data_IF_176996878856
#
_entry.id   IF_176996878856
#
_cell.length_a   1.000
_cell.length_b   1.000
_cell.length_c   1.000
_cell.angle_alpha   90.00
_cell.angle_beta   90.00
_cell.angle_gamma   90.00
#
_symmetry.space_group_name_H-M   'P 1'
#
loop_
_entity.id
_entity.type
_entity.pdbx_description
1 polymer ?
#
# COMPACT_ATOMS: atom_id res chain seq x y z
N UNK A 1 -0.90 -19.84 12.31
CA UNK A 1 -0.49 -19.86 13.57
C UNK A 1 1.15 -19.40 13.21
N UNK A 2 1.80 -19.71 12.64
CA UNK A 2 3.31 -18.78 12.24
C UNK A 2 3.21 -17.99 12.52
N UNK A 3 2.25 -16.54 11.73
CA UNK A 3 2.51 -15.26 11.79
C UNK A 3 2.27 -14.75 13.19
N UNK A 4 1.57 -15.45 14.10
CA UNK A 4 1.07 -15.09 14.87
C UNK A 4 2.67 -15.24 16.26
N UNK A 5 3.12 -16.13 16.23
CA UNK A 5 4.31 -16.89 17.22
C UNK A 5 5.01 -15.70 16.37
N UNK A 6 5.84 -15.50 15.07
CA UNK A 6 6.79 -14.09 14.64
C UNK A 6 6.49 -12.96 14.84
N UNK A 7 5.38 -12.48 14.99
CA UNK A 7 4.54 -11.24 16.11
C UNK A 7 4.85 -10.93 17.49
N UNK A 8 4.60 -11.99 17.91
CA UNK A 8 5.13 -12.22 19.81
C UNK A 8 6.87 -12.19 19.76
N UNK A 9 7.32 -12.98 19.36
CA UNK A 9 8.62 -12.75 19.46
C UNK A 9 9.54 -11.57 18.84
N UNK A 10 8.72 -10.59 18.17
CA UNK A 10 9.08 -9.60 17.14
C UNK A 10 9.14 -8.25 18.54
N UNK A 11 7.69 -8.73 19.33
CA UNK A 11 7.55 -7.85 20.37
C UNK A 11 7.76 -8.24 21.84
N UNK A 12 9.26 -9.26 21.71
CA UNK A 12 10.00 -9.22 22.68
C UNK A 12 8.58 -10.23 23.96
N UNK A 13 7.15 -10.93 23.51
CA UNK A 13 6.37 -11.85 24.00
C UNK A 13 7.63 -13.31 24.81
N UNK A 14 7.54 -13.24 26.06
CA UNK A 14 7.99 -14.69 26.88
C UNK A 14 7.34 -15.64 26.69
N UNK A 15 7.16 -16.81 26.33
CA UNK A 15 6.82 -17.60 26.53
C UNK A 15 6.39 -18.50 28.45
N UNK A 16 5.76 -19.12 28.34
CA UNK A 16 5.49 -19.21 30.00
C UNK A 16 5.47 -20.90 29.78
N UNK A 17 6.58 -21.60 30.30
CA UNK A 17 6.33 -23.06 30.04
C UNK A 17 5.79 -23.64 31.12
N UNK A 18 5.91 -23.20 32.14
CA UNK A 18 4.78 -23.83 33.28
C UNK A 18 3.66 -23.73 33.23
N UNK A 19 2.81 -22.76 32.54
CA UNK A 19 1.24 -22.39 32.61
C UNK A 19 0.99 -23.19 30.88
N UNK A 20 2.16 -22.92 29.90
CA UNK A 20 1.83 -23.72 29.06
C UNK A 20 1.20 -25.69 29.16
N UNK A 21 0.56 -26.10 28.33
CA UNK A 21 0.04 -27.41 28.09
C UNK A 21 -0.45 -28.10 26.40
N UNK A 22 0.18 -29.17 26.55
CA UNK A 22 -0.41 -29.63 24.89
C UNK A 22 -1.56 -28.70 24.74
N UNK A 23 -1.82 -28.46 23.21
CA UNK A 23 -2.87 -27.24 22.99
C UNK A 23 -2.95 -25.83 22.92
N UNK A 24 -2.09 -25.38 24.09
CA UNK A 24 -2.44 -24.01 24.53
C UNK A 24 -0.80 -23.59 25.04
N UNK A 25 -0.23 -22.84 24.62
CA UNK A 25 0.66 -22.44 24.52
C UNK A 25 0.73 -20.56 25.47
N UNK A 26 0.86 -20.70 26.83
CA UNK A 26 0.82 -18.98 27.29
C UNK A 26 2.22 -18.68 27.22
N UNK A 27 1.95 -16.88 26.88
CA UNK A 27 2.55 -15.53 26.40
C UNK A 27 2.83 -14.83 27.53
N UNK A 28 3.80 -14.25 27.92
CA UNK A 28 3.34 -12.86 28.68
C UNK A 28 5.10 -11.56 28.23
N UNK A 29 4.13 -10.58 28.26
CA UNK A 29 5.60 -9.33 28.06
C UNK A 29 5.64 -8.73 29.29
N UNK A 30 7.02 -8.58 29.61
CA UNK A 30 7.64 -7.07 30.77
C UNK A 30 6.76 -6.25 31.33
N UNK A 31 6.01 -5.46 30.17
CA UNK A 31 5.46 -4.20 30.35
C UNK A 31 4.18 -4.69 31.09
N UNK A 32 3.64 -5.75 30.72
CA UNK A 32 2.46 -6.21 31.73
C UNK A 32 2.42 -7.55 32.25
N UNK A 33 3.31 -7.95 33.37
CA UNK A 33 3.17 -9.36 33.57
C UNK A 33 2.26 -9.77 34.33
N UNK A 34 1.42 -9.27 34.61
CA UNK A 34 -0.26 -9.83 35.31
C UNK A 34 -0.99 -10.13 33.85
N UNK A 35 -0.75 -9.73 32.70
CA UNK A 35 -1.37 -9.85 31.64
C UNK A 35 -1.07 -10.77 30.53
N UNK A 36 -1.36 -12.07 30.59
CA UNK A 36 -1.07 -13.33 30.33
C UNK A 36 -1.64 -13.40 28.54
N UNK A 37 -1.15 -13.96 27.50
CA UNK A 37 -2.06 -14.56 26.59
C UNK A 37 -1.82 -15.96 26.36
N UNK A 38 -3.09 -16.21 26.16
CA UNK A 38 -3.30 -17.68 25.76
C UNK A 38 -3.53 -17.83 24.62
N UNK A 39 -2.68 -19.13 23.92
CA UNK A 39 -2.70 -19.49 22.35
C UNK A 39 -2.98 -20.83 22.39
N UNK A 40 -4.16 -20.97 21.66
CA UNK A 40 -4.68 -22.09 21.75
C UNK A 40 -4.58 -22.87 19.72
N UNK A 41 -4.05 -24.20 20.12
CA UNK A 41 -3.58 -24.99 18.74
C UNK A 41 -4.94 -25.16 18.00
N UNK A 42 -5.00 -24.96 16.61
CA UNK A 42 -6.23 -24.38 15.51
C UNK A 42 -7.00 -23.92 15.89
N UNK A 43 -6.47 -22.06 16.42
CA UNK A 43 -6.91 -20.89 16.57
C UNK A 43 -7.57 -20.46 14.97
N UNK A 44 -8.81 -20.26 14.77
CA UNK A 44 -9.27 -19.53 13.47
C UNK A 44 -8.48 -17.75 13.40
N UNK A 45 -8.22 -17.98 11.96
CA UNK A 45 -7.84 -16.71 11.47
C UNK A 45 -8.31 -15.20 12.25
N UNK A 46 -9.76 -15.09 12.21
CA UNK A 46 -9.95 -14.19 12.99
C UNK A 46 -9.61 -13.82 14.36
N UNK A 47 -9.67 -15.42 15.59
CA UNK A 47 -9.21 -15.00 16.91
C UNK A 47 -7.53 -14.92 16.79
N UNK A 48 -6.32 -15.78 15.60
CA UNK A 48 -5.13 -15.48 15.52
C UNK A 48 -4.84 -13.93 15.09
N UNK A 49 -5.85 -12.68 14.17
CA UNK A 49 -5.48 -11.61 14.06
C UNK A 49 -5.99 -10.30 15.79
N UNK A 50 -7.26 -11.33 16.38
CA UNK A 50 -7.41 -10.83 17.46
C UNK A 50 -6.21 -10.48 18.60
N UNK A 51 -5.44 -11.90 18.79
CA UNK A 51 -4.54 -12.28 19.43
C UNK A 51 -3.26 -11.04 19.41
N UNK A 52 -3.06 -10.83 18.18
CA UNK A 52 -1.82 -10.00 17.21
C UNK A 52 -2.33 -8.46 17.87
N UNK A 53 -3.84 -8.14 17.41
CA UNK A 53 -4.50 -6.70 18.46
C UNK A 53 -3.90 -6.63 19.47
N UNK A 54 -4.06 -8.01 20.55
CA UNK A 54 -3.69 -7.01 22.05
C UNK A 54 -2.74 -7.20 22.17
N UNK A 55 -1.40 -8.37 21.75
CA UNK A 55 -0.09 -8.23 21.62
C UNK A 55 0.37 -6.95 21.69
N UNK A 56 -0.08 -6.31 20.61
CA UNK A 56 0.83 -5.40 20.53
C UNK A 56 0.14 -4.01 21.11
N UNK A 57 -1.57 -3.83 21.85
CA UNK A 57 -2.07 -3.22 22.83
C UNK A 57 -0.73 -3.44 24.30
N UNK A 58 -0.34 -4.69 24.69
CA UNK A 58 -0.01 -5.34 25.80
C UNK A 58 1.82 -4.40 25.94
N UNK A 59 1.81 -4.51 24.14
CA UNK A 59 3.04 -4.32 24.09
C UNK A 59 3.76 -2.51 24.43
N UNK A 60 2.42 -1.65 24.51
CA UNK A 60 2.79 -0.48 24.39
C UNK A 60 3.36 0.28 23.07
N UNK A 61 4.00 -0.74 22.28
CA UNK A 61 3.96 -0.38 20.78
C UNK A 61 2.70 0.28 20.34
N UNK A 62 1.79 1.65 20.67
CA UNK A 62 1.02 2.57 19.90
C UNK A 62 1.31 1.96 18.66
N UNK A 63 0.04 1.08 18.25
CA UNK A 63 0.15 0.31 16.78
C UNK A 63 0.29 1.51 15.90
N UNK A 64 0.97 1.78 15.04
CA UNK A 64 1.28 3.19 13.88
C UNK A 64 0.76 2.51 12.67
N UNK A 65 0.99 1.49 12.54
CA UNK A 65 0.09 0.66 10.71
C UNK A 65 -1.29 1.05 10.86
N UNK A 66 -1.67 0.24 9.42
CA UNK A 66 -2.62 0.37 8.72
C UNK A 66 -3.90 -1.07 9.40
N UNK A 67 -4.27 -0.59 10.08
CA UNK A 67 -5.50 -1.24 11.15
C UNK A 67 -5.63 -2.77 10.51
N UNK A 68 -5.33 -3.84 11.06
CA UNK A 68 -5.70 -5.05 10.20
C UNK A 68 -6.75 -5.59 10.02
N UNK A 69 -7.60 -5.75 9.10
CA UNK A 69 -8.66 -6.16 8.41
C UNK A 69 -8.99 -7.29 9.52
N UNK A 70 -10.67 -7.36 9.99
CA UNK A 70 -10.88 -7.90 11.07
C UNK A 70 -11.91 -8.92 10.65
N UNK A 71 -12.32 -8.95 8.97
CA UNK A 71 -12.72 -9.93 8.53
C UNK A 71 -12.72 -9.58 7.41
N UNK A 72 -13.12 -11.30 6.89
CA UNK A 72 -13.19 -11.51 5.47
C UNK A 72 -13.07 -10.29 4.02
N UNK A 73 -15.41 -9.91 4.57
CA UNK A 73 -15.47 -8.66 4.00
C UNK A 73 -15.26 -7.05 4.25
N UNK A 74 -14.53 -7.03 4.63
CA UNK A 74 -13.65 -5.84 5.14
C UNK A 74 -11.98 -6.08 4.21
N UNK A 75 -11.43 -7.55 4.34
CA UNK A 75 -10.09 -7.51 3.45
C UNK A 75 -11.03 -7.19 1.69
N UNK A 76 -11.92 -7.98 1.55
CA UNK A 76 -12.50 -7.63 0.48
C UNK A 76 -12.59 -6.06 -0.12
N UNK A 77 -13.25 -5.53 0.66
CA UNK A 77 -13.50 -4.03 0.81
C UNK A 77 -11.93 -3.25 0.19
N UNK A 78 -11.06 -3.74 0.95
CA UNK A 78 -9.69 -2.95 1.15
C UNK A 78 -9.07 -3.22 -0.49
N UNK A 79 -8.99 -4.66 -0.87
CA UNK A 79 -8.93 -5.31 -2.40
C UNK A 79 -9.57 -4.58 -3.02
N UNK A 80 -10.85 -4.11 -3.11
CA UNK A 80 -11.67 -3.71 -4.12
C UNK A 80 -11.03 -1.96 -4.30
N UNK A 81 -10.86 -1.57 -2.90
CA UNK A 81 -10.87 -0.36 -2.88
C UNK A 81 -9.22 0.35 -3.95
N UNK A 82 -8.02 -1.17 -3.55
CA UNK A 82 -6.47 -0.67 -3.98
C UNK A 82 -7.10 -0.67 -5.81
N UNK A 83 -7.72 -2.45 -6.23
CA UNK A 83 -8.28 -2.06 -7.74
C UNK A 83 -8.73 -1.06 -8.02
N UNK A 84 -9.63 0.08 -7.66
CA UNK A 84 -9.89 1.41 -8.09
C UNK A 84 -8.68 2.16 -8.11
N UNK A 85 -8.27 2.34 -7.12
CA UNK A 85 -6.91 3.30 -7.29
C UNK A 85 -6.26 2.96 -8.43
N UNK A 86 -5.58 1.77 -8.34
CA UNK A 86 -4.54 1.14 -9.74
C UNK A 86 -5.70 2.19 -10.96
N UNK A 87 -6.59 1.72 -10.98
CA UNK A 87 -7.29 2.18 -12.32
C UNK A 87 -7.94 3.40 -12.37
N UNK A 88 -7.73 4.03 -11.32
CA UNK A 88 -7.60 5.66 -11.72
C UNK A 88 -6.46 6.05 -11.93
N UNK A 89 -5.32 6.09 -11.27
CA UNK A 89 -4.21 5.53 -11.69
C UNK A 89 -3.33 5.58 -13.52
N UNK A 90 -3.85 4.64 -14.02
CA UNK A 90 -3.83 3.70 -15.02
C UNK A 90 -4.71 5.05 -16.06
N UNK A 91 -6.08 5.47 -15.72
CA UNK A 91 -6.61 6.14 -16.37
C UNK A 91 -5.84 7.40 -16.72
N UNK A 92 -5.53 8.36 -15.46
CA UNK A 92 -4.86 9.51 -15.45
C UNK A 92 -3.65 9.30 -16.24
N UNK A 93 -2.80 8.46 -16.25
CA UNK A 93 -1.35 8.09 -16.65
C UNK A 93 -2.00 8.09 -18.29
N UNK A 94 -2.89 7.72 -18.78
CA UNK A 94 -3.46 7.21 -20.15
C UNK A 94 -3.64 8.57 -21.36
N UNK A 95 -4.16 9.26 -19.60
CA UNK A 95 -4.85 10.82 -20.27
C UNK A 95 -3.65 11.97 -20.53
N UNK A 96 -2.50 11.86 -19.48
CA UNK A 96 -1.34 12.76 -19.38
C UNK A 96 -0.34 12.25 -20.70
N UNK A 97 -0.29 10.86 -20.82
CA UNK A 97 0.65 10.40 -22.27
C UNK A 97 -0.11 10.74 -23.53
N UNK A 98 -1.37 11.33 -23.52
CA UNK A 98 -2.47 11.78 -24.55
C UNK A 98 -2.07 13.14 -24.71
N UNK A 99 -1.73 13.83 -23.98
CA UNK A 99 -2.39 15.28 -24.00
C UNK A 99 -0.62 15.60 -24.05
N UNK A 100 0.50 14.87 -23.53
CA UNK A 100 2.27 14.91 -23.58
C UNK A 100 1.88 14.93 -25.72
N UNK A 101 1.60 13.76 -26.13
CA UNK A 101 1.56 13.68 -27.48
C UNK A 101 0.99 14.68 -28.41
N UNK A 102 0.08 15.31 -27.97
CA UNK A 102 -0.90 16.25 -28.75
C UNK A 102 -0.32 17.70 -28.85
N UNK A 103 0.37 17.99 -27.28
CA UNK A 103 1.09 19.16 -27.28
C UNK A 103 2.61 19.11 -27.99
N UNK A 104 2.82 17.70 -28.37
CA UNK A 104 4.17 17.93 -29.22
C UNK A 104 4.01 17.71 -30.60
N UNK A 105 2.85 17.48 -30.87
CA UNK A 105 1.94 17.59 -32.37
C UNK A 105 1.98 19.06 -32.52
N UNK A 106 1.35 20.14 -31.82
CA UNK A 106 1.20 20.94 -31.89
C UNK A 106 2.13 22.08 -32.19
N UNK A 107 3.42 21.83 -31.46
CA UNK A 107 4.61 22.43 -31.21
C UNK A 107 5.18 22.47 -32.46
N UNK A 108 5.29 20.95 -32.97
CA UNK A 108 6.11 21.05 -34.25
C UNK A 108 5.50 21.44 -35.76
N UNK A 109 4.15 21.61 -35.68
CA UNK A 109 3.04 22.03 -36.30
C UNK A 109 3.53 23.66 -36.60
N UNK A 110 3.40 24.36 -35.46
CA UNK A 110 3.91 25.71 -35.28
C UNK A 110 5.21 26.12 -36.20
N UNK A 111 6.10 25.23 -35.48
CA UNK A 111 7.54 25.02 -36.30
C UNK A 111 7.30 25.12 -38.13
N UNK A 112 6.72 24.21 -38.46
CA UNK A 112 6.65 23.94 -39.52
C UNK A 112 5.67 25.39 -40.23
N UNK A 113 5.06 25.60 -39.69
CA UNK A 113 4.15 26.78 -40.46
C UNK A 113 5.12 27.88 -40.37
N UNK A 114 5.27 28.22 -39.29
CA UNK A 114 6.52 29.81 -38.98
C UNK A 114 7.43 29.53 -40.13
N UNK A 115 7.92 28.42 -40.30
CA UNK A 115 9.32 28.27 -41.41
C UNK A 115 8.53 28.91 -42.80
N UNK A 116 7.20 27.91 -43.41
CA UNK A 116 6.61 27.67 -44.68
C UNK A 116 6.65 29.84 -44.66
N UNK A 117 6.17 30.21 -43.62
CA UNK A 117 5.85 31.72 -43.47
C UNK A 117 6.95 32.50 -44.03
N UNK A 118 7.97 32.15 -43.10
CA UNK A 118 9.53 32.43 -43.42
C UNK A 118 10.31 32.46 -44.89
N UNK A 119 9.80 31.17 -45.30
CA UNK A 119 10.02 30.86 -47.09
C UNK A 119 9.33 32.03 -47.82
N UNK A 120 7.53 32.05 -47.58
CA UNK A 120 7.35 32.98 -48.51
C UNK A 120 7.68 34.86 -48.15
N UNK A 121 8.18 34.68 -47.05
CA UNK A 121 8.34 35.96 -47.03
C UNK A 121 9.68 36.09 -47.99
N UNK A 122 10.92 35.40 -47.31
CA UNK A 122 11.98 35.36 -48.12
C UNK A 122 11.72 35.78 -49.76
N UNK A 123 11.10 34.99 -50.37
CA UNK A 123 10.42 34.55 -52.01
C UNK A 123 10.39 36.33 -52.38
N UNK A 124 9.48 36.70 -51.03
CA UNK A 124 8.66 38.33 -51.78
C UNK A 124 9.57 38.90 -51.33
N UNK A 125 10.72 39.13 -50.64
CA UNK A 125 11.83 39.75 -50.35
C UNK A 125 12.73 40.00 -51.70
N UNK A 126 12.74 38.71 -52.41
CA UNK A 126 13.55 38.78 -53.63
C UNK A 126 13.55 39.60 -54.62
N UNK A 127 14.08 41.15 -54.83
CA UNK A 127 13.52 41.97 -55.61
C UNK A 127 13.76 40.78 -57.43
N UNK A 128 12.49 41.05 -58.46
CA UNK A 128 12.78 40.14 -59.12
C UNK A 128 13.67 40.11 -59.67
N UNK A 129 14.36 39.21 -60.76
CA UNK A 129 15.38 39.28 -62.00
C UNK A 129 14.55 39.93 -63.11
#
# INVERSE_FOLDING_TARGET
>A
MKRVIDTLNALDFRRDDDASRPGKTVYWHPNSPDERLNIFHGATEPACISLICKAQKIADTGWTGPAMPRTIGERNAIRRNEQRRHRERDITAHAERGARAERRYQSWRAIETEERRQRELRQLMMPGR
#
